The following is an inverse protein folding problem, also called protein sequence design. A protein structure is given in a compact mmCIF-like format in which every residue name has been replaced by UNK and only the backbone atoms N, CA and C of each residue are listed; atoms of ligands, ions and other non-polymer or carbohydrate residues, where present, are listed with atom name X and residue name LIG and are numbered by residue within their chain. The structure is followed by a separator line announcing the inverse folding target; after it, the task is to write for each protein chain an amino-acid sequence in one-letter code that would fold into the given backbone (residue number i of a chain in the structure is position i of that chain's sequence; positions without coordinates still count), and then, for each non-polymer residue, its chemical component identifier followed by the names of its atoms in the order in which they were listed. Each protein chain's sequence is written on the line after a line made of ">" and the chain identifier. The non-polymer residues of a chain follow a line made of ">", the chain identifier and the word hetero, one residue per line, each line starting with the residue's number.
data_IF_034700936642
#
_entry.id   IF_034700936642
#
_cell.length_a   1.000
_cell.length_b   1.000
_cell.length_c   1.000
_cell.angle_alpha   90.00
_cell.angle_beta   90.00
_cell.angle_gamma   90.00
#
_symmetry.space_group_name_H-M   'P 1'
#
loop_
_entity.id
_entity.type
_entity.pdbx_description
1 polymer ?
#
# COMPACT_ATOMS: atom_id res chain seq x y z
N UNK A 1 19.07 -4.82 -22.70
CA UNK A 1 19.96 -4.66 -21.74
C UNK A 1 18.52 -4.76 -20.50
N UNK A 2 18.90 -5.63 -19.41
CA UNK A 2 17.91 -5.29 -18.74
C UNK A 2 18.09 -4.13 -17.77
N UNK A 3 16.54 -3.60 -17.87
CA UNK A 3 16.09 -2.20 -16.54
C UNK A 3 16.54 -2.21 -15.40
N UNK A 4 16.93 -1.15 -15.16
CA UNK A 4 17.45 -1.60 -12.95
C UNK A 4 15.56 -1.51 -12.55
N UNK A 5 15.40 -2.41 -11.61
CA UNK A 5 14.56 -2.30 -10.92
C UNK A 5 14.14 -1.24 -9.99
N UNK A 6 12.59 -0.41 -9.93
CA UNK A 6 12.69 0.72 -9.40
C UNK A 6 12.61 0.16 -7.73
N UNK A 7 13.15 1.74 -7.40
CA UNK A 7 13.60 1.68 -5.93
C UNK A 7 12.14 1.31 -4.93
N UNK A 8 11.63 0.62 -4.01
CA UNK A 8 10.75 0.37 -3.50
C UNK A 8 9.94 1.79 -2.91
N UNK A 9 8.46 1.94 -3.17
CA UNK A 9 7.89 3.26 -2.83
C UNK A 9 8.43 4.64 -3.70
N UNK A 10 8.44 4.08 -4.40
CA UNK A 10 8.56 4.98 -5.87
C UNK A 10 7.44 5.18 -6.77
N UNK A 11 7.11 6.75 -7.55
CA UNK A 11 5.76 6.18 -8.42
C UNK A 11 6.29 5.54 -9.43
N UNK A 12 7.30 4.75 -9.97
CA UNK A 12 7.88 3.85 -10.61
C UNK A 12 7.22 2.41 -10.19
N UNK A 13 7.43 2.05 -9.07
CA UNK A 13 7.16 1.06 -8.11
C UNK A 13 6.03 0.99 -8.39
N UNK A 14 5.16 2.00 -7.59
CA UNK A 14 3.30 1.81 -7.25
C UNK A 14 2.99 1.75 -9.06
N UNK A 15 3.55 1.71 -9.99
CA UNK A 15 2.72 1.83 -11.21
C UNK A 15 3.26 -0.17 -11.60
N UNK A 16 4.20 -0.58 -11.78
CA UNK A 16 4.39 -1.99 -11.28
C UNK A 16 3.68 -2.79 -10.98
N UNK A 17 3.60 -2.02 -9.49
CA UNK A 17 2.88 -3.10 -8.67
C UNK A 17 1.65 -3.13 -8.96
N UNK A 18 1.32 -1.72 -9.46
CA UNK A 18 -0.64 -1.90 -9.94
C UNK A 18 -1.17 -3.47 -10.99
N UNK A 19 0.06 -2.97 -12.10
CA UNK A 19 0.38 -3.81 -12.84
C UNK A 19 0.20 -5.12 -12.97
N UNK A 20 0.80 -5.77 -11.49
CA UNK A 20 1.23 -6.97 -11.01
C UNK A 20 0.06 -7.23 -10.40
N UNK A 21 -0.56 -6.44 -9.72
CA UNK A 21 -2.03 -6.58 -8.90
C UNK A 21 -3.04 -7.14 -9.86
N UNK A 22 -2.83 -6.47 -10.79
CA UNK A 22 -4.04 -7.01 -12.06
C UNK A 22 -3.79 -8.21 -12.69
N UNK A 23 -2.79 -8.31 -13.00
CA UNK A 23 -2.18 -9.64 -13.32
C UNK A 23 -2.37 -11.15 -12.91
N UNK A 24 -2.49 -10.84 -11.37
CA UNK A 24 -2.09 -11.67 -10.57
C UNK A 24 -3.73 -12.59 -10.24
N UNK A 25 -3.64 -13.60 -10.71
CA UNK A 25 -4.63 -14.66 -10.51
C UNK A 25 -5.66 -15.15 -8.68
N UNK A 26 -4.16 -15.30 -8.22
CA UNK A 26 -4.80 -15.26 -6.73
C UNK A 26 -4.71 -14.09 -6.13
N UNK A 27 -4.31 -12.75 -6.30
CA UNK A 27 -5.29 -11.95 -5.69
C UNK A 27 -6.46 -11.30 -6.35
N UNK A 28 -6.93 -11.54 -7.63
CA UNK A 28 -7.96 -11.36 -8.45
C UNK A 28 -9.34 -12.01 -7.83
N UNK A 29 -8.71 -13.84 -6.81
CA UNK A 29 -9.22 -13.78 -6.39
C UNK A 29 -10.08 -13.87 -5.09
N UNK A 30 -8.63 -13.52 -4.29
CA UNK A 30 -8.29 -12.89 -3.03
C UNK A 30 -9.43 -11.83 -2.50
N UNK A 31 -9.61 -10.68 -3.40
CA UNK A 31 -10.37 -9.67 -3.77
C UNK A 31 -11.73 -9.62 -4.41
N UNK A 32 -12.00 -10.62 -5.35
CA UNK A 32 -13.42 -10.97 -5.37
C UNK A 32 -13.92 -9.80 -6.23
N UNK A 33 -15.29 -9.46 -5.56
CA UNK A 33 -15.89 -8.39 -5.67
C UNK A 33 -16.08 -6.83 -4.78
N UNK A 34 -14.22 -6.94 -4.37
CA UNK A 34 -14.35 -5.71 -3.46
C UNK A 34 -14.25 -4.37 -4.57
N UNK A 35 -15.23 -3.00 -4.22
CA UNK A 35 -15.21 -1.94 -4.83
C UNK A 35 -15.02 -1.20 -3.78
N UNK A 36 -13.74 -0.39 -3.30
CA UNK A 36 -13.62 0.65 -2.71
C UNK A 36 -12.59 1.11 -3.03
N UNK A 37 -11.56 2.08 -2.33
CA UNK A 37 -10.50 2.82 -2.17
C UNK A 37 -9.62 2.50 -0.75
N UNK A 38 -8.29 1.86 -0.95
CA UNK A 38 -7.29 2.26 0.09
C UNK A 38 -6.16 2.59 -0.26
N UNK A 39 -5.90 3.19 0.91
CA UNK A 39 -4.54 4.96 0.99
C UNK A 39 -3.90 4.05 1.72
N UNK A 40 -2.55 3.64 0.95
CA UNK A 40 -0.91 3.23 1.83
C UNK A 40 -0.43 4.32 1.87
N UNK A 41 0.52 4.43 2.74
CA UNK A 41 1.47 5.82 3.11
C UNK A 41 2.50 5.59 3.46
N UNK A 42 3.48 5.85 2.91
CA UNK A 42 5.14 5.36 3.57
C UNK A 42 6.08 6.71 3.59
N UNK A 43 6.13 6.87 5.17
CA UNK A 43 6.80 8.41 5.21
C UNK A 43 8.66 7.67 5.62
N UNK A 44 9.45 8.76 5.91
CA UNK A 44 10.74 8.94 5.32
C UNK A 44 11.18 7.91 4.46
N UNK A 45 11.20 8.13 2.99
CA UNK A 45 11.76 7.23 2.22
C UNK A 45 13.16 7.21 2.15
N UNK A 46 14.11 6.82 1.82
CA UNK A 46 15.94 6.74 1.58
C UNK A 46 16.06 7.69 0.63
N UNK A 47 14.94 8.20 -0.15
CA UNK A 47 15.29 9.48 -1.33
C UNK A 47 14.61 10.89 -0.48
N UNK A 48 14.79 10.58 1.47
CA UNK A 48 13.91 11.82 1.78
C UNK A 48 12.39 12.58 1.94
N UNK A 49 11.57 11.32 1.27
CA UNK A 49 10.11 11.70 0.72
C UNK A 49 8.98 10.78 1.39
N UNK A 50 7.89 11.58 1.43
CA UNK A 50 6.55 11.24 2.13
C UNK A 50 5.93 10.32 0.72
N UNK A 51 5.40 9.61 0.75
CA UNK A 51 4.91 9.31 -0.30
C UNK A 51 3.19 8.54 -0.24
N UNK A 52 2.28 8.99 -0.63
CA UNK A 52 0.64 8.57 -0.49
C UNK A 52 0.47 7.68 -1.70
N UNK A 53 -0.24 6.87 -1.70
CA UNK A 53 -0.63 6.05 -3.12
C UNK A 53 -2.29 5.54 -2.67
N UNK A 54 -3.14 6.27 -3.40
CA UNK A 54 -4.33 6.11 -3.21
C UNK A 54 -5.24 4.89 -4.03
N UNK A 55 -5.07 3.37 -3.88
CA UNK A 55 -5.66 2.62 -4.92
C UNK A 55 -7.17 2.19 -5.37
N UNK A 56 -7.87 2.47 -6.06
CA UNK A 56 -9.06 2.40 -6.31
C UNK A 56 -9.25 1.71 -6.72
N UNK A 57 -10.15 0.13 -6.21
CA UNK A 57 -10.79 -0.95 -6.83
C UNK A 57 -12.06 -0.85 -6.94
N UNK A 58 -12.78 -1.53 -8.54
CA UNK A 58 -14.12 -1.94 -8.80
C UNK A 58 -13.69 -3.57 -9.27
N UNK A 59 -14.56 -4.29 -8.34
CA UNK A 59 -14.93 -5.87 -8.68
C UNK A 59 -13.05 -5.95 -8.72
N UNK A 60 -12.63 -6.03 -7.36
CA UNK A 60 -11.30 -6.56 -7.49
C UNK A 60 -10.33 -6.22 -7.96
N UNK A 61 -9.87 -5.37 -8.94
CA UNK A 61 -9.28 -4.93 -9.86
C UNK A 61 -9.19 -3.51 -9.52
N UNK A 62 -7.83 -2.93 -9.61
CA UNK A 62 -7.16 -1.63 -9.33
C UNK A 62 -7.91 -0.51 -10.91
N UNK A 63 -8.76 0.26 -11.21
CA UNK A 63 -8.96 0.85 -11.86
C UNK A 63 -8.31 2.37 -12.20
N UNK A 64 -7.89 2.87 -10.39
CA UNK A 64 -7.13 3.72 -11.00
C UNK A 64 -6.22 3.52 -9.67
N UNK A 65 -4.96 4.87 -10.29
CA UNK A 65 -3.91 4.96 -8.34
C UNK A 65 -3.65 6.58 -8.66
N UNK A 66 -3.92 7.30 -7.62
CA UNK A 66 -3.15 8.64 -7.02
C UNK A 66 -2.18 8.58 -6.61
N UNK A 67 -0.83 9.25 -6.72
CA UNK A 67 0.55 9.29 -5.81
C UNK A 67 0.36 11.00 -5.23
N UNK A 68 0.56 11.15 -4.47
CA UNK A 68 1.06 12.14 -3.73
C UNK A 68 2.46 12.26 -3.12
N UNK A 69 3.36 12.99 -3.67
CA UNK A 69 4.93 12.70 -2.84
C UNK A 69 5.31 13.99 -2.77
N UNK A 70 5.88 13.95 -2.08
CA UNK A 70 6.36 15.70 -1.03
C UNK A 70 7.83 15.25 -0.36
N UNK A 71 8.91 16.56 -0.27
CA UNK A 71 10.10 16.37 0.92
C UNK A 71 9.34 15.68 2.24
N UNK A 72 10.09 14.87 3.02
CA UNK A 72 9.74 14.30 4.08
C UNK A 72 10.40 15.42 5.26
N UNK A 73 9.67 15.81 6.70
CA UNK A 73 8.27 15.53 6.81
C UNK A 73 7.82 16.08 5.77
N UNK A 74 6.46 15.73 5.42
CA UNK A 74 5.23 16.50 4.60
C UNK A 74 4.40 16.69 5.35
N UNK A 75 4.16 18.13 6.16
CA UNK A 75 3.51 18.29 7.16
C UNK A 75 1.73 18.10 6.58
N UNK A 76 1.83 18.60 5.46
CA UNK A 76 0.29 18.30 4.75
C UNK A 76 -0.36 16.70 5.17
N UNK A 77 0.25 16.35 4.22
CA UNK A 77 0.52 14.68 4.27
C UNK A 77 0.14 14.46 6.10
N UNK A 78 0.83 14.20 6.89
CA UNK A 78 1.11 13.75 8.16
C UNK A 78 -0.59 14.15 8.94
N UNK A 79 -0.87 15.38 8.41
CA UNK A 79 -1.67 16.17 9.57
C UNK A 79 -3.09 15.92 8.53
N UNK A 80 -3.21 15.60 7.77
CA UNK A 80 -4.39 15.25 7.29
C UNK A 80 -5.07 14.08 7.49
N UNK A 81 -6.36 14.89 8.15
CA UNK A 81 -7.68 13.95 8.85
C UNK A 81 -7.91 12.62 7.76
N UNK A 82 -8.18 11.56 8.10
CA UNK A 82 -8.62 10.63 7.31
C UNK A 82 -10.07 10.58 6.94
N UNK A 83 -10.52 10.20 5.93
CA UNK A 83 -12.01 10.22 5.39
C UNK A 83 -12.60 9.62 4.88
N UNK A 84 -13.37 9.17 5.95
CA UNK A 84 -14.27 8.08 5.80
C UNK A 84 -15.05 7.42 4.11
N UNK A 85 -14.88 8.78 3.69
CA UNK A 85 -16.05 9.08 2.50
C UNK A 85 -14.87 8.70 1.19
N UNK A 86 -13.64 9.57 1.75
CA UNK A 86 -13.02 8.81 0.08
C UNK A 86 -12.45 8.11 0.03
N UNK A 87 -12.14 6.46 1.39
CA UNK A 87 -11.88 5.94 1.77
C UNK A 87 -12.01 4.62 2.72
N UNK A 88 -12.20 3.26 2.34
CA UNK A 88 -12.30 2.56 3.22
C UNK A 88 -11.09 2.17 4.30
N UNK A 89 -10.21 2.58 4.03
CA UNK A 89 -9.14 2.15 5.56
C UNK A 89 -7.37 3.17 4.37
N UNK A 90 -6.76 3.51 5.32
CA UNK A 90 -5.79 4.44 5.03
C UNK A 90 -4.72 3.77 6.08
N UNK A 91 -3.80 2.83 5.57
CA UNK A 91 -2.65 2.47 6.28
C UNK A 91 -1.39 3.33 6.04
N UNK A 92 -0.28 3.70 7.35
CA UNK A 92 0.26 4.64 7.27
C UNK A 92 1.59 4.00 7.95
N UNK A 93 2.79 3.41 7.61
CA UNK A 93 4.15 3.28 8.28
C UNK A 93 5.29 4.16 7.54
N UNK A 94 6.23 3.86 8.30
CA UNK A 94 7.52 3.98 8.00
C UNK A 94 8.47 3.57 7.05
N UNK A 95 9.35 3.33 5.65
CA UNK A 95 10.13 2.79 4.65
C UNK A 95 10.19 1.17 5.95
N UNK A 96 11.52 1.89 7.00
CA UNK A 96 11.58 0.11 7.50
C UNK A 96 10.36 -0.98 7.72
N UNK A 97 9.37 0.09 8.29
CA UNK A 97 8.56 -0.94 8.64
C UNK A 97 7.81 -1.66 6.98
N UNK A 98 7.25 -0.89 6.13
CA UNK A 98 7.07 -1.44 5.23
C UNK A 98 8.11 -2.63 5.05
N UNK A 99 9.66 -2.41 4.48
CA UNK A 99 10.45 -3.11 3.91
C UNK A 99 10.14 -4.80 5.01
N UNK A 100 10.10 -4.19 6.15
CA UNK A 100 9.95 -5.64 6.81
C UNK A 100 8.99 -6.29 6.47
N UNK A 101 7.44 -6.02 5.94
CA UNK A 101 6.71 -6.24 5.71
C UNK A 101 7.30 -7.32 4.45
N UNK A 102 7.54 -6.24 3.25
CA UNK A 102 7.81 -6.86 1.73
C UNK A 102 9.09 -8.08 2.47
N UNK A 103 9.79 -7.83 3.05
CA UNK A 103 10.81 -9.18 3.24
C UNK A 103 10.30 -9.99 3.79
N UNK A 104 8.79 -10.08 4.57
CA UNK A 104 8.81 -11.05 5.17
C UNK A 104 9.32 -11.71 6.82
N UNK A 105 9.74 -10.15 7.52
CA UNK A 105 10.24 -9.91 8.54
C UNK A 105 9.07 -10.10 9.48
N UNK A 106 7.66 -9.26 9.21
CA UNK A 106 6.82 -8.97 9.95
C UNK A 106 5.16 -9.32 8.46
N UNK A 107 4.52 -9.98 9.19
CA UNK A 107 2.67 -10.19 8.45
C UNK A 107 2.09 -8.91 8.62
N UNK A 108 1.40 -9.33 7.87
CA UNK A 108 0.13 -8.05 7.86
C UNK A 108 -0.60 -8.06 9.33
N UNK A 109 -0.86 -9.28 9.74
CA UNK A 109 -1.32 -9.25 10.73
C UNK A 109 -0.41 -8.81 12.20
N UNK A 110 0.72 -8.62 12.09
CA UNK A 110 1.30 -8.04 13.31
C UNK A 110 1.41 -7.09 12.79
N UNK A 111 1.55 -6.67 11.76
CA UNK A 111 1.61 -4.83 11.45
C UNK A 111 0.17 -4.44 12.32
N UNK A 112 -1.02 -5.06 11.82
CA UNK A 112 -2.14 -4.36 12.23
C UNK A 112 -2.22 -3.92 13.83
N UNK A 113 -1.67 -5.07 14.61
CA UNK A 113 -1.31 -5.08 15.76
C UNK A 113 -0.29 -4.03 16.36
N UNK A 114 0.61 -3.53 15.52
CA UNK A 114 2.11 -2.70 16.11
C UNK A 114 1.74 -1.26 16.03
N UNK A 115 1.95 -0.12 17.07
CA UNK A 115 2.08 0.79 17.16
C UNK A 115 2.61 1.41 16.40
N UNK A 116 4.00 0.86 15.39
CA UNK A 116 4.43 1.36 14.43
C UNK A 116 3.77 1.84 12.75
N UNK A 117 2.50 0.69 12.80
CA UNK A 117 1.69 0.42 11.94
C UNK A 117 0.52 1.47 12.17
N UNK A 118 -0.27 2.52 11.66
CA UNK A 118 -1.18 3.02 11.90
C UNK A 118 -2.51 2.88 10.41
N UNK A 119 -3.36 2.00 10.82
CA UNK A 119 -4.40 1.63 10.06
C UNK A 119 -5.58 2.57 10.73
N UNK A 120 -6.14 3.46 9.46
CA UNK A 120 -6.96 4.02 9.76
C UNK A 120 -8.48 3.34 9.19
N UNK A 121 -9.83 3.45 9.79
CA UNK A 121 -10.76 3.01 9.08
C UNK A 121 -11.78 2.58 9.95
N UNK A 122 -13.11 1.64 9.59
CA UNK A 122 -13.67 0.47 10.38
C UNK A 122 -12.96 -1.01 10.82
N UNK A 123 -12.78 -1.48 11.60
CA UNK A 123 -12.09 -2.52 12.40
C UNK A 123 -12.91 -3.61 11.91
N UNK A 124 -14.04 -3.52 11.95
CA UNK A 124 -14.63 -4.56 11.38
C UNK A 124 -14.41 -4.81 9.39
N UNK A 125 -14.57 -3.63 9.00
CA UNK A 125 -14.63 -3.95 7.63
C UNK A 125 -13.06 -4.25 7.60
N UNK A 126 -12.32 -3.65 8.30
CA UNK A 126 -10.80 -3.90 7.81
C UNK A 126 -10.54 -5.67 8.29
N UNK A 127 -11.12 -6.16 9.19
CA UNK A 127 -10.84 -7.50 9.21
C UNK A 127 -11.65 -8.32 8.30
N UNK A 128 -12.54 -7.88 8.48
CA UNK A 128 -13.21 -8.46 7.37
C UNK A 128 -12.98 -8.15 5.47
N UNK A 129 -11.69 -7.58 5.24
CA UNK A 129 -10.86 -7.82 4.13
C UNK A 129 -9.62 -7.78 4.47
N UNK A 130 -9.21 -8.16 5.38
CA UNK A 130 -7.58 -8.83 5.15
C UNK A 130 -7.01 -9.69 4.44
N UNK A 131 -7.65 -10.50 4.08
CA UNK A 131 -7.27 -11.30 2.91
C UNK A 131 -6.67 -10.43 1.66
N UNK A 132 -6.94 -8.96 1.02
CA UNK A 132 -6.74 -8.26 0.41
C UNK A 132 -5.70 -7.28 1.04
N UNK A 133 -5.43 -6.73 2.13
CA UNK A 133 -4.45 -6.53 2.62
C UNK A 133 -3.19 -7.77 2.22
N UNK A 134 -3.46 -8.76 2.98
CA UNK A 134 -2.51 -9.86 2.63
C UNK A 134 -2.21 -10.03 1.08
N UNK A 135 -2.86 -10.03 0.24
CA UNK A 135 -2.47 -10.34 -1.04
C UNK A 135 -1.86 -9.24 -1.82
N UNK A 136 -2.28 -7.72 -1.44
CA UNK A 136 -1.26 -6.60 -1.74
C UNK A 136 0.09 -6.99 -1.00
N UNK A 137 0.29 -7.30 -0.07
CA UNK A 137 1.64 -7.13 0.44
C UNK A 137 2.21 -8.51 -0.06
N UNK A 138 1.82 -9.80 -0.60
CA UNK A 138 2.47 -11.20 -1.32
C UNK A 138 2.73 -10.72 -3.14
N UNK A 139 1.80 -9.77 -3.39
CA UNK A 139 1.95 -9.36 -4.65
C UNK A 139 3.22 -8.18 -4.63
N UNK A 140 3.83 -7.08 -3.43
CA UNK A 140 4.44 -6.00 -3.67
C UNK A 140 5.68 -7.19 -3.44
N UNK A 141 6.12 -8.42 -2.75
CA UNK A 141 6.92 -9.06 -2.14
C UNK A 141 7.97 -9.98 -3.78
N UNK A 142 6.69 -10.06 -4.80
CA UNK A 142 7.15 -10.07 -5.77
C UNK A 142 7.61 -9.65 -6.92
N UNK A 143 7.00 -8.31 -6.81
CA UNK A 143 7.46 -7.07 -7.77
C UNK A 143 9.11 -6.85 -7.55
N UNK A 144 10.02 -7.20 -8.63
CA UNK A 144 10.84 -6.75 -8.89
C UNK A 144 11.73 -5.12 -8.53
N UNK A 145 12.39 -4.94 -7.51
CA UNK A 145 12.73 -3.52 -6.58
C UNK A 145 14.22 -3.34 -5.98
N UNK A 146 14.06 -2.35 -5.81
CA UNK A 146 15.52 -1.96 -5.09
C UNK A 146 14.92 -1.13 -3.56
N UNK A 147 15.98 -1.26 -2.44
CA UNK A 147 15.46 -0.92 -1.06
C UNK A 147 16.33 0.21 -1.22
#
# INVERSE_FOLDING_TARGET
>A
MPETPPRYWTPAFIEQFVEALNADAAFEKAAGSFTDTIILRCFDTPDGQDIEAAYTFEAGSVVDVNVWMDDAPCREMRNEPFDKDEAMARATATYTIWTKLDQGAMSVLQALTSPDYMIEGPKLKILANVSIFNGMNEVTARVEKTY
#
